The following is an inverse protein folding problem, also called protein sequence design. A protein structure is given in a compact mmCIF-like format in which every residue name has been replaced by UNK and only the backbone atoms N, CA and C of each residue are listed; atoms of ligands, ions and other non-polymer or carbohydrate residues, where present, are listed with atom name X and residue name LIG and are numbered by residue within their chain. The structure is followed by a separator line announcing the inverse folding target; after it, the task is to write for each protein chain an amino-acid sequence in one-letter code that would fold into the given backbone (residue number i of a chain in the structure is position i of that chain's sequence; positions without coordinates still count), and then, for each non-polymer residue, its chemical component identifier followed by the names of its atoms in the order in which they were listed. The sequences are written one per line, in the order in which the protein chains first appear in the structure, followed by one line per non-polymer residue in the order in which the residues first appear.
data_IF_074349854857
#
_entry.id   IF_074349854857
#
_cell.length_a   1.000
_cell.length_b   1.000
_cell.length_c   1.000
_cell.angle_alpha   90.00
_cell.angle_beta   90.00
_cell.angle_gamma   90.00
#
_symmetry.space_group_name_H-M   'P 1'
#
loop_
_entity.id
_entity.type
_entity.pdbx_description
1 polymer ?
#
# COMPACT_ATOMS: atom_id res chain seq x y z
N UNK A 1 2.26 -22.01 -26.65
CA UNK A 1 2.64 -20.86 -25.67
C UNK A 1 2.35 -22.06 -24.15
N UNK A 2 3.55 -22.05 -23.37
CA UNK A 2 3.51 -22.72 -22.17
C UNK A 2 2.52 -22.34 -20.75
N UNK A 3 2.28 -23.53 -20.09
CA UNK A 3 1.37 -22.99 -19.17
C UNK A 3 1.25 -23.64 -17.74
N UNK A 4 0.65 -23.19 -16.97
CA UNK A 4 1.07 -24.13 -15.51
C UNK A 4 -0.06 -25.22 -15.28
N UNK A 5 0.28 -26.23 -15.23
CA UNK A 5 -0.41 -27.38 -15.13
C UNK A 5 -0.59 -27.47 -13.54
N UNK A 6 -1.31 -28.59 -12.82
CA UNK A 6 -1.71 -29.18 -11.85
C UNK A 6 -2.52 -30.47 -11.80
N UNK A 7 -2.48 -31.14 -10.42
CA UNK A 7 -3.32 -32.59 -10.63
C UNK A 7 -4.63 -32.53 -11.44
N UNK A 8 -4.37 -33.80 -12.39
CA UNK A 8 -5.60 -34.23 -13.31
C UNK A 8 -5.17 -33.68 -15.17
N UNK A 9 -4.02 -32.95 -15.21
CA UNK A 9 -3.91 -31.79 -16.14
C UNK A 9 -3.03 -33.03 -17.39
N UNK A 10 -2.85 -33.97 -16.77
CA UNK A 10 -1.80 -35.28 -17.09
C UNK A 10 -2.52 -36.39 -17.18
N UNK A 11 -4.25 -36.64 -17.15
CA UNK A 11 -4.97 -37.78 -17.15
C UNK A 11 -4.54 -38.29 -15.94
N UNK A 12 -3.96 -37.85 -15.16
CA UNK A 12 -3.87 -38.94 -13.58
C UNK A 12 -5.10 -38.86 -12.89
N UNK A 13 -5.69 -39.98 -12.35
CA UNK A 13 -6.84 -40.06 -11.52
C UNK A 13 -6.70 -41.20 -10.26
N UNK A 14 -7.13 -41.49 -8.87
CA UNK A 14 -7.46 -40.03 -8.98
C UNK A 14 -6.66 -38.61 -8.33
N UNK A 15 -6.90 -37.49 -8.07
CA UNK A 15 -6.07 -36.65 -8.00
C UNK A 15 -6.87 -35.56 -7.09
N UNK A 16 -5.77 -34.35 -6.70
CA UNK A 16 -6.00 -33.76 -5.38
C UNK A 16 -6.27 -32.18 -6.36
N UNK A 17 -6.06 -32.37 -7.81
CA UNK A 17 -6.21 -30.62 -8.32
C UNK A 17 -5.25 -29.49 -7.83
N UNK A 18 -5.46 -28.36 -7.61
CA UNK A 18 -4.93 -27.49 -7.12
C UNK A 18 -4.10 -27.79 -5.78
N UNK A 19 -4.65 -28.32 -4.98
CA UNK A 19 -3.79 -28.72 -3.34
C UNK A 19 -2.25 -29.01 -3.39
N UNK A 20 -2.01 -29.07 -4.37
CA UNK A 20 -0.22 -28.82 -4.51
C UNK A 20 0.25 -27.46 -4.82
N UNK A 21 -0.58 -26.57 -5.26
CA UNK A 21 -0.11 -25.32 -5.47
C UNK A 21 0.03 -24.70 -3.96
N UNK A 22 0.41 -24.57 -2.87
CA UNK A 22 0.74 -23.98 -1.71
C UNK A 22 2.06 -22.98 -0.96
N UNK A 23 2.74 -22.68 -2.40
CA UNK A 23 4.39 -22.18 -1.87
C UNK A 23 3.37 -20.12 -1.95
N UNK A 24 4.63 -20.07 -0.76
CA UNK A 24 5.21 -18.31 -1.22
C UNK A 24 5.53 -17.97 -2.28
N UNK A 25 5.81 -18.92 -3.50
CA UNK A 25 6.12 -18.44 -4.82
C UNK A 25 6.11 -19.14 -5.51
N UNK A 26 5.96 -19.28 -6.95
CA UNK A 26 5.30 -19.69 -8.04
C UNK A 26 6.61 -20.63 -8.23
N UNK A 27 6.05 -21.31 -9.12
CA UNK A 27 7.08 -22.59 -9.57
C UNK A 27 8.27 -22.07 -10.51
N UNK A 28 8.39 -20.95 -10.95
CA UNK A 28 9.41 -20.22 -11.28
C UNK A 28 10.01 -19.05 -10.62
N UNK A 29 9.98 -19.89 -9.01
CA UNK A 29 10.27 -18.39 -7.86
C UNK A 29 10.04 -17.15 -8.17
N UNK A 30 8.92 -16.90 -8.77
CA UNK A 30 8.52 -15.57 -8.64
C UNK A 30 7.93 -15.19 -7.57
N UNK A 31 7.81 -14.40 -6.63
CA UNK A 31 7.10 -14.34 -5.39
C UNK A 31 5.63 -13.91 -5.37
N UNK A 32 4.87 -14.75 -4.39
CA UNK A 32 3.57 -14.28 -4.60
C UNK A 32 3.51 -13.09 -3.21
N UNK A 33 2.34 -11.92 -3.14
CA UNK A 33 2.01 -10.87 -2.23
C UNK A 33 1.85 -11.62 -0.91
N UNK A 34 1.79 -12.89 -0.47
CA UNK A 34 2.17 -13.40 0.96
C UNK A 34 3.60 -13.41 1.72
N UNK A 35 4.34 -13.97 0.38
CA UNK A 35 6.26 -13.44 1.15
C UNK A 35 6.35 -12.18 1.66
N UNK A 36 5.86 -10.64 0.96
CA UNK A 36 6.19 -9.91 1.21
C UNK A 36 5.82 -9.56 2.93
N UNK A 37 4.23 -10.20 3.17
CA UNK A 37 3.49 -9.80 4.68
C UNK A 37 4.59 -11.19 5.60
N UNK A 38 5.68 -12.41 5.21
CA UNK A 38 6.32 -13.35 5.64
C UNK A 38 7.64 -12.18 6.11
N UNK A 39 7.98 -11.75 5.35
CA UNK A 39 8.96 -10.87 5.37
C UNK A 39 8.86 -10.30 6.30
N UNK A 40 8.55 -8.99 6.70
CA UNK A 40 7.53 -7.90 7.54
C UNK A 40 7.80 -8.84 8.99
N UNK A 41 6.59 -9.75 8.56
CA UNK A 41 6.42 -10.55 10.12
C UNK A 41 7.58 -11.22 10.61
N UNK A 42 8.71 -11.48 9.85
CA UNK A 42 9.69 -12.33 10.22
C UNK A 42 10.71 -11.27 10.21
N UNK A 43 11.07 -10.00 10.54
CA UNK A 43 11.76 -9.06 10.96
C UNK A 43 12.85 -9.31 11.68
N UNK A 44 14.18 -9.06 11.57
CA UNK A 44 15.40 -9.01 12.94
C UNK A 44 15.16 -7.94 13.93
N UNK A 45 14.62 -6.64 13.33
CA UNK A 45 14.69 -5.15 14.36
C UNK A 45 13.04 -5.00 14.35
N UNK A 46 12.65 -4.83 15.46
CA UNK A 46 11.46 -4.50 16.23
C UNK A 46 11.30 -2.52 16.57
N UNK A 47 10.86 -2.35 16.30
CA UNK A 47 10.20 -0.50 16.71
C UNK A 47 9.38 -0.19 17.61
N UNK A 48 9.50 0.48 18.51
CA UNK A 48 8.20 1.52 18.96
C UNK A 48 9.04 2.82 18.85
N UNK A 49 7.29 3.66 18.61
CA UNK A 49 7.77 5.42 18.46
C UNK A 49 6.84 5.77 20.26
N UNK A 50 7.95 6.69 20.30
CA UNK A 50 7.77 7.63 21.80
C UNK A 50 7.54 8.86 21.51
N UNK A 51 6.87 9.92 21.11
CA UNK A 51 7.23 11.47 20.74
C UNK A 51 7.64 11.17 19.50
N UNK A 52 9.09 11.67 19.23
CA UNK A 52 10.24 11.85 18.61
C UNK A 52 11.41 10.76 18.99
N UNK A 53 11.44 10.10 19.53
CA UNK A 53 12.39 9.29 19.51
C UNK A 53 11.78 7.47 18.93
N UNK A 54 12.14 6.60 17.99
CA UNK A 54 12.49 5.53 17.86
C UNK A 54 13.18 4.79 18.75
N UNK A 55 12.44 3.90 19.56
CA UNK A 55 13.63 2.58 19.90
C UNK A 55 13.50 1.30 18.80
N UNK A 56 14.79 1.27 18.73
CA UNK A 56 15.09 0.13 17.63
C UNK A 56 15.53 -1.23 18.68
N UNK A 57 15.11 -2.36 18.75
CA UNK A 57 15.28 -3.60 19.62
C UNK A 57 15.56 -4.56 18.46
N UNK A 58 17.20 -5.34 18.92
CA UNK A 58 17.20 -6.01 17.66
C UNK A 58 17.15 -7.76 18.54
N UNK A 59 16.44 -8.44 17.83
CA UNK A 59 15.95 -9.70 17.45
C UNK A 59 17.08 -10.74 17.49
N UNK A 60 18.00 -10.82 16.93
CA UNK A 60 19.50 -11.33 16.64
C UNK A 60 20.07 -11.72 18.16
N UNK A 61 20.28 -13.19 18.10
CA UNK A 61 21.05 -13.75 19.07
C UNK A 61 22.24 -14.01 19.33
N UNK A 62 23.15 -13.34 17.97
CA UNK A 62 25.04 -13.74 18.31
C UNK A 62 25.54 -12.52 17.62
N UNK A 63 24.84 -11.80 16.77
CA UNK A 63 25.52 -10.63 16.18
C UNK A 63 25.05 -9.38 15.77
N UNK A 64 26.07 -8.62 16.16
CA UNK A 64 25.67 -7.40 16.11
C UNK A 64 25.20 -6.55 14.94
N UNK A 65 24.54 -5.42 14.66
CA UNK A 65 23.91 -4.62 13.42
C UNK A 65 24.83 -4.67 12.84
N UNK A 66 26.28 -4.55 12.57
CA UNK A 66 27.54 -4.49 11.67
C UNK A 66 27.21 -3.74 10.43
N UNK A 67 25.81 -4.09 10.28
CA UNK A 67 25.94 -3.68 8.39
C UNK A 67 24.58 -3.44 8.15
N UNK A 68 23.87 -2.41 8.93
CA UNK A 68 22.60 -2.09 9.43
C UNK A 68 22.84 -0.28 9.21
N UNK A 69 22.21 -0.13 8.06
CA UNK A 69 21.75 1.75 8.35
C UNK A 69 20.11 1.85 8.48
N UNK A 70 19.81 2.67 9.58
CA UNK A 70 18.30 3.14 9.61
C UNK A 70 18.23 4.24 8.59
N UNK A 71 17.13 4.33 7.58
CA UNK A 71 16.92 5.33 6.90
C UNK A 71 15.35 5.52 7.57
N UNK A 72 15.15 6.95 7.34
CA UNK A 72 13.86 7.67 8.09
C UNK A 72 13.50 8.22 6.91
N UNK A 73 12.14 8.18 6.82
CA UNK A 73 11.10 9.45 5.74
C UNK A 73 9.97 10.17 6.43
N UNK A 74 9.43 11.26 6.68
CA UNK A 74 8.55 11.73 6.88
C UNK A 74 7.71 12.20 6.05
N UNK A 75 6.48 11.79 5.52
CA UNK A 75 5.96 12.83 4.15
C UNK A 75 4.42 12.81 4.77
N UNK A 76 4.02 13.92 4.15
CA UNK A 76 2.55 14.23 3.92
C UNK A 76 1.54 14.06 2.67
N UNK A 77 0.71 13.19 3.18
CA UNK A 77 -0.06 12.17 2.26
C UNK A 77 0.90 11.48 0.84
N UNK A 78 2.25 11.09 1.37
CA UNK A 78 2.93 10.32 0.06
C UNK A 78 3.50 11.58 -0.39
N UNK A 79 3.80 12.95 -0.02
CA UNK A 79 4.63 13.75 -0.20
C UNK A 79 5.79 14.19 0.77
N UNK A 80 6.89 13.58 0.28
CA UNK A 80 8.20 13.72 1.14
C UNK A 80 8.39 14.88 1.86
N UNK A 81 8.68 15.00 3.00
CA UNK A 81 9.19 16.01 3.97
C UNK A 81 10.19 16.10 4.23
N UNK A 82 10.76 15.57 5.29
CA UNK A 82 12.28 15.13 5.29
C UNK A 82 12.97 13.94 5.52
N UNK A 83 14.00 13.94 5.74
CA UNK A 83 14.57 12.29 5.65
C UNK A 83 15.96 12.45 6.37
N UNK A 84 16.55 11.45 6.85
CA UNK A 84 17.67 10.76 7.06
C UNK A 84 18.53 9.64 7.42
N UNK A 85 19.33 9.34 7.68
CA UNK A 85 19.97 7.80 7.94
C UNK A 85 20.89 7.67 9.42
N UNK A 86 20.68 6.93 10.16
CA UNK A 86 21.26 6.51 11.17
C UNK A 86 22.05 5.12 11.17
N UNK A 87 23.46 4.65 11.43
CA UNK A 87 24.00 3.63 11.82
C UNK A 87 23.63 3.31 12.96
N UNK A 88 22.76 1.69 12.86
CA UNK A 88 22.47 1.01 13.94
C UNK A 88 23.70 0.03 14.76
N UNK A 89 24.24 0.84 15.59
CA UNK A 89 25.15 0.11 16.63
C UNK A 89 24.22 -0.31 17.53
N UNK A 90 23.83 -1.83 17.33
CA UNK A 90 22.57 -2.85 18.17
C UNK A 90 23.59 -4.34 18.55
N UNK A 91 23.36 -4.23 19.88
CA UNK A 91 24.07 -5.46 20.23
C UNK A 91 22.48 -7.00 20.01
N UNK A 92 23.30 -8.06 19.95
CA UNK A 92 22.29 -9.10 20.27
C UNK A 92 21.13 -8.94 21.54
N UNK A 93 19.95 -8.69 21.18
CA UNK A 93 18.80 -8.93 22.39
C UNK A 93 18.80 -7.12 22.85
N UNK A 94 19.64 -6.27 22.74
CA UNK A 94 19.79 -4.78 22.65
C UNK A 94 18.91 -4.18 22.01
N UNK A 95 18.94 -2.73 22.66
CA UNK A 95 17.94 -1.81 22.18
C UNK A 95 18.88 -0.64 21.63
N UNK A 96 18.85 0.48 20.56
CA UNK A 96 19.11 1.51 20.55
C UNK A 96 18.05 2.93 20.23
N UNK A 97 18.22 3.84 21.02
CA UNK A 97 17.22 5.12 20.86
C UNK A 97 17.63 6.01 19.98
N UNK A 98 16.74 6.64 19.01
CA UNK A 98 16.98 7.51 18.06
C UNK A 98 16.31 8.83 18.02
N UNK A 99 16.56 9.71 18.26
CA UNK A 99 15.78 10.82 18.48
C UNK A 99 15.95 11.43 17.01
N UNK A 100 14.68 11.33 16.23
CA UNK A 100 14.38 12.21 15.06
C UNK A 100 14.97 13.69 15.12
N UNK A 101 15.41 14.37 14.44
CA UNK A 101 15.82 16.00 14.64
C UNK A 101 14.25 16.40 14.61
N UNK A 102 14.03 18.12 15.01
CA UNK A 102 13.33 18.86 14.61
C UNK A 102 12.32 18.48 13.02
N UNK A 103 11.02 18.25 12.99
CA UNK A 103 9.96 17.46 12.31
C UNK A 103 9.44 18.64 11.64
N UNK A 104 9.70 19.00 10.23
CA UNK A 104 9.00 20.44 9.36
C UNK A 104 7.63 19.63 10.20
N UNK A 105 6.55 21.35 10.51
CA UNK A 105 5.14 21.36 10.79
C UNK A 105 4.34 21.90 9.27
N UNK A 106 3.67 20.73 8.78
CA UNK A 106 3.12 21.75 7.51
C UNK A 106 1.91 22.28 8.06
N UNK A 107 2.07 23.29 7.22
CA UNK A 107 0.21 24.05 7.23
C UNK A 107 -0.21 23.69 6.56
N UNK A 108 -0.39 22.56 6.06
CA UNK A 108 -1.36 21.79 4.73
C UNK A 108 -2.08 21.14 5.74
N UNK A 109 -3.04 20.46 5.19
CA UNK A 109 -3.97 19.57 5.67
C UNK A 109 -3.66 18.40 4.99
N UNK A 110 -3.49 17.32 5.82
CA UNK A 110 -3.20 15.80 5.60
C UNK A 110 -2.57 15.20 6.79
N UNK A 111 -1.93 14.12 6.64
CA UNK A 111 -1.87 13.04 7.74
C UNK A 111 -0.37 12.82 7.11
N UNK A 112 0.33 13.13 8.71
CA UNK A 112 1.96 12.34 8.29
C UNK A 112 1.83 11.49 8.73
N UNK A 113 3.19 11.04 7.95
CA UNK A 113 3.97 9.46 8.38
C UNK A 113 4.99 9.74 8.30
N UNK A 114 6.06 8.37 9.32
CA UNK A 114 6.93 8.54 9.66
C UNK A 114 6.80 7.04 9.05
N UNK A 115 8.27 6.83 8.05
CA UNK A 115 8.50 5.53 7.61
C UNK A 115 9.79 5.32 8.01
N UNK A 116 10.58 4.16 8.21
CA UNK A 116 11.51 3.50 8.76
C UNK A 116 12.20 2.82 7.88
N UNK A 117 12.84 2.38 7.79
CA UNK A 117 13.58 0.68 6.75
C UNK A 117 15.35 0.69 7.01
N UNK A 118 15.49 -0.50 7.43
CA UNK A 118 16.79 -0.93 7.73
C UNK A 118 17.11 -1.43 6.67
N UNK A 119 18.52 -0.91 6.24
CA UNK A 119 19.04 -1.17 4.82
C UNK A 119 20.62 -1.33 5.06
N UNK A 120 20.80 -2.55 3.79
CA UNK A 120 22.12 -2.99 4.25
C UNK A 120 22.94 -2.67 3.83
N UNK A 121 24.30 -1.53 3.76
CA UNK A 121 24.67 -1.14 2.62
C UNK A 121 25.74 -1.64 2.06
N UNK A 122 26.51 -2.81 2.90
CA UNK A 122 27.33 -3.82 1.68
C UNK A 122 26.81 -4.83 1.84
N UNK A 123 26.70 -5.34 0.40
CA UNK A 123 26.21 -6.70 -0.24
C UNK A 123 26.69 -7.73 0.93
N UNK A 124 26.39 -9.16 1.11
CA UNK A 124 26.57 -10.37 1.34
C UNK A 124 26.74 -11.84 0.74
N UNK A 125 26.82 -12.54 0.91
CA UNK A 125 26.71 -13.81 -0.07
C UNK A 125 25.58 -14.06 -0.33
N UNK A 126 24.12 -13.71 0.26
CA UNK A 126 22.46 -13.57 0.35
C UNK A 126 21.98 -12.32 -0.22
N UNK A 127 22.44 -11.12 0.09
CA UNK A 127 21.79 -10.07 -0.30
C UNK A 127 22.69 -9.31 -1.07
N UNK A 128 22.16 -8.42 -2.02
CA UNK A 128 22.91 -7.24 -2.97
C UNK A 128 23.02 -6.03 -1.55
N UNK A 129 23.87 -5.50 -2.09
CA UNK A 129 24.29 -3.82 -1.70
C UNK A 129 22.57 -2.72 -1.63
N UNK A 130 22.05 -2.53 -0.27
CA UNK A 130 20.94 -1.50 -0.46
C UNK A 130 19.88 -2.71 -0.27
N UNK A 131 19.85 -3.82 0.13
CA UNK A 131 18.93 -4.61 0.87
C UNK A 131 18.18 -4.17 1.58
N UNK A 132 16.91 -4.05 1.93
CA UNK A 132 15.80 -3.80 3.11
C UNK A 132 15.47 -4.75 4.11
N UNK A 133 16.07 -5.28 4.92
CA UNK A 133 15.62 -6.18 5.74
C UNK A 133 14.71 -5.97 6.98
N UNK A 134 14.41 -4.84 7.09
CA UNK A 134 13.30 -4.19 8.30
C UNK A 134 12.43 -3.02 7.89
N UNK A 135 11.11 -2.83 7.94
CA UNK A 135 10.37 -1.58 8.00
C UNK A 135 9.43 -1.61 8.96
N UNK A 136 9.09 -0.53 8.72
CA UNK A 136 7.64 0.35 9.87
C UNK A 136 7.49 1.53 9.59
N UNK A 137 5.89 1.89 10.16
CA UNK A 137 5.68 2.97 9.59
C UNK A 137 4.35 2.93 10.33
N UNK A 138 4.48 4.94 11.05
CA UNK A 138 3.54 5.28 11.72
C UNK A 138 2.85 6.79 11.93
N UNK A 139 1.84 6.86 11.83
CA UNK A 139 1.15 8.02 11.54
C UNK A 139 1.46 8.80 13.33
N UNK A 140 1.73 9.99 12.35
CA UNK A 140 2.40 11.32 13.22
C UNK A 140 1.00 12.22 13.56
N UNK A 141 1.37 13.63 13.59
CA UNK A 141 0.33 14.83 13.42
C UNK A 141 -0.65 14.41 12.13
N UNK A 142 -1.38 14.76 12.45
CA UNK A 142 -2.69 14.98 11.53
C UNK A 142 -3.47 16.68 11.37
N UNK A 143 -3.53 16.84 10.25
CA UNK A 143 -4.04 18.27 10.01
C UNK A 143 -5.23 18.17 9.04
N UNK A 144 -6.61 17.78 10.13
CA UNK A 144 -8.08 17.99 9.02
C UNK A 144 -7.83 19.37 8.24
N UNK A 145 -8.51 18.95 7.58
CA UNK A 145 -9.41 19.89 6.42
C UNK A 145 -10.40 21.08 7.16
N UNK A 146 -9.71 21.92 7.34
CA UNK A 146 -10.94 23.03 8.04
C UNK A 146 -11.65 24.16 6.68
N UNK A 147 -10.81 24.07 5.17
CA UNK A 147 -11.05 24.93 4.00
C UNK A 147 -12.67 24.42 3.31
N UNK A 148 -13.46 25.40 3.33
CA UNK A 148 -14.65 25.18 2.89
C UNK A 148 -13.80 24.85 1.09
N UNK A 149 -14.19 24.18 0.03
CA UNK A 149 -14.30 24.47 -0.78
C UNK A 149 -14.93 25.05 -1.54
N UNK A 150 -14.01 25.85 -2.76
CA UNK A 150 -14.64 26.92 -2.77
C UNK A 150 -15.99 26.65 -4.07
N UNK A 151 -16.94 27.76 -3.62
CA UNK A 151 -18.20 27.86 -4.65
C UNK A 151 -18.15 27.42 -5.63
N UNK A 152 -18.59 26.40 -6.50
CA UNK A 152 -18.69 26.14 -7.38
C UNK A 152 -19.48 27.41 -8.67
N UNK A 153 -18.38 27.62 -9.80
CA UNK A 153 -18.75 28.50 -10.58
C UNK A 153 -19.71 28.27 -11.88
N UNK A 154 -20.41 26.96 -11.46
CA UNK A 154 -21.23 26.54 -12.60
C UNK A 154 -22.10 25.65 -11.53
N UNK A 155 -23.77 25.24 -12.27
CA UNK A 155 -24.45 24.83 -11.40
C UNK A 155 -24.77 23.45 -12.74
N UNK A 156 -24.91 22.16 -11.81
CA UNK A 156 -25.15 20.94 -12.92
C UNK A 156 -26.79 21.13 -13.08
N UNK A 157 -27.47 20.69 -14.47
CA UNK A 157 -28.66 20.97 -14.96
C UNK A 157 -28.97 19.32 -14.82
N UNK A 158 -30.08 19.16 -14.05
CA UNK A 158 -30.93 17.91 -14.34
C UNK A 158 -32.00 17.86 -15.14
N UNK A 159 -31.96 17.06 -16.26
CA UNK A 159 -33.07 16.37 -17.14
C UNK A 159 -33.69 14.98 -17.11
N UNK A 160 -34.96 15.46 -16.86
CA UNK A 160 -35.45 14.40 -16.08
C UNK A 160 -36.38 13.63 -17.41
N UNK A 161 -36.11 12.43 -17.52
CA UNK A 161 -37.27 11.38 -18.69
C UNK A 161 -38.07 10.25 -17.97
N UNK A 162 -39.20 9.39 -18.25
CA UNK A 162 -39.12 8.39 -18.26
C UNK A 162 -38.21 7.14 -17.63
N UNK A 163 -37.32 7.51 -18.46
CA UNK A 163 -36.52 6.38 -18.21
C UNK A 163 -35.33 6.97 -17.08
N UNK A 164 -34.83 8.02 -17.52
CA UNK A 164 -33.21 8.11 -16.91
C UNK A 164 -33.60 9.73 -16.02
N UNK A 165 -32.59 10.12 -15.50
CA UNK A 165 -32.39 11.10 -14.50
C UNK A 165 -30.61 11.46 -15.52
N UNK A 166 -30.79 12.24 -16.27
CA UNK A 166 -29.27 13.12 -16.78
C UNK A 166 -29.15 14.21 -16.34
N UNK A 167 -28.03 14.10 -15.49
CA UNK A 167 -26.84 15.44 -14.91
C UNK A 167 -25.52 15.68 -16.05
N UNK A 168 -25.71 17.21 -16.33
CA UNK A 168 -24.94 17.68 -17.29
C UNK A 168 -23.73 18.95 -16.46
N UNK A 169 -22.68 18.92 -16.64
CA UNK A 169 -21.69 20.04 -16.41
C UNK A 169 -20.82 20.04 -17.46
N UNK A 170 -20.76 21.09 -17.56
CA UNK A 170 -19.75 21.46 -19.00
C UNK A 170 -19.59 20.49 -20.27
N UNK A 171 -18.34 19.96 -20.36
CA UNK A 171 -18.29 17.86 -20.90
C UNK A 171 -18.45 16.88 -20.31
N UNK A 172 -18.89 17.01 -19.32
CA UNK A 172 -19.46 16.10 -18.19
C UNK A 172 -20.75 15.45 -18.09
N UNK A 173 -21.42 14.32 -18.63
CA UNK A 173 -22.50 13.92 -18.42
C UNK A 173 -22.51 12.58 -17.18
N UNK A 174 -23.82 12.24 -16.50
CA UNK A 174 -24.14 11.45 -15.28
C UNK A 174 -25.69 10.75 -16.07
N UNK A 175 -25.96 9.39 -16.36
CA UNK A 175 -26.94 9.18 -16.54
C UNK A 175 -27.48 8.21 -15.40
N UNK A 176 -28.73 8.44 -14.36
CA UNK A 176 -29.31 7.20 -13.76
C UNK A 176 -30.58 6.58 -14.58
N UNK A 177 -30.61 5.62 -14.27
CA UNK A 177 -31.75 4.56 -14.79
C UNK A 177 -32.64 4.27 -13.80
N UNK A 178 -33.74 5.05 -13.62
CA UNK A 178 -35.15 4.97 -12.68
C UNK A 178 -35.76 3.79 -12.62
N UNK A 179 -35.75 2.73 -13.51
CA UNK A 179 -35.99 1.30 -13.49
C UNK A 179 -35.05 0.56 -12.50
N UNK A 180 -33.86 0.43 -12.79
CA UNK A 180 -32.80 -0.10 -12.15
C UNK A 180 -32.14 0.94 -10.95
N UNK A 181 -32.18 1.89 -10.63
CA UNK A 181 -31.75 3.15 -9.49
C UNK A 181 -30.37 2.88 -9.32
N UNK A 182 -29.95 2.76 -10.46
CA UNK A 182 -27.75 2.74 -11.14
C UNK A 182 -28.23 3.61 -11.84
N UNK A 183 -26.13 4.26 -11.61
CA UNK A 183 -25.38 4.86 -13.07
C UNK A 183 -25.18 4.29 -13.81
N UNK A 184 -25.84 4.25 -14.93
CA UNK A 184 -25.99 3.44 -16.37
C UNK A 184 -24.91 3.81 -16.82
N UNK A 185 -24.69 5.20 -17.17
CA UNK A 185 -23.42 5.43 -17.97
C UNK A 185 -22.96 7.06 -17.79
N UNK A 186 -21.82 7.15 -18.07
CA UNK A 186 -21.17 8.62 -17.62
C UNK A 186 -20.20 8.75 -19.10
N UNK A 187 -20.09 9.84 -19.05
CA UNK A 187 -19.48 10.77 -20.33
C UNK A 187 -18.76 11.89 -19.99
N UNK A 188 -17.15 12.11 -20.71
CA UNK A 188 -16.36 13.01 -20.89
C UNK A 188 -16.32 13.14 -22.28
N UNK A 189 -16.92 14.33 -22.58
CA UNK A 189 -17.10 15.06 -24.36
C UNK A 189 -18.03 13.82 -24.86
N UNK A 190 -17.89 13.11 -25.61
CA UNK A 190 -18.56 12.11 -26.36
C UNK A 190 -18.59 10.96 -26.02
N UNK A 191 -17.33 10.71 -25.39
CA UNK A 191 -16.46 9.31 -25.06
C UNK A 191 -17.56 8.89 -23.75
N UNK A 192 -18.31 7.45 -23.52
CA UNK A 192 -18.68 6.87 -22.70
C UNK A 192 -17.64 6.56 -21.56
N UNK A 193 -17.62 6.31 -20.66
CA UNK A 193 -16.80 5.67 -19.63
C UNK A 193 -17.13 4.60 -19.29
N UNK A 194 -18.38 4.03 -19.00
CA UNK A 194 -18.97 2.35 -18.72
C UNK A 194 -19.26 1.61 -19.54
N UNK A 195 -18.39 0.42 -19.31
CA UNK A 195 -18.99 -0.35 -20.23
C UNK A 195 -20.51 -1.77 -19.66
N UNK A 196 -20.61 -1.16 -18.18
CA UNK A 196 -21.37 -1.78 -17.58
C UNK A 196 -21.99 -0.84 -16.75
N UNK A 197 -23.36 -0.95 -16.21
CA UNK A 197 -23.48 0.14 -14.56
C UNK A 197 -22.37 -0.17 -13.77
N UNK A 198 -22.58 1.10 -12.78
CA UNK A 198 -21.87 0.96 -11.43
C UNK A 198 -23.02 0.56 -10.70
N UNK A 199 -22.51 -0.33 -10.00
CA UNK A 199 -23.86 -1.52 -8.96
C UNK A 199 -22.48 -2.10 -7.73
N UNK A 200 -23.88 -2.12 -6.46
CA UNK A 200 -23.29 -3.38 -5.44
C UNK A 200 -22.71 -4.64 -5.76
N UNK A 201 -21.92 -4.90 -4.88
CA UNK A 201 -21.10 -6.01 -5.09
C UNK A 201 -21.36 -6.75 -3.89
N UNK A 202 -22.03 -7.52 -3.47
CA UNK A 202 -21.46 -8.20 -2.13
C UNK A 202 -20.46 -9.71 -2.14
N UNK A 203 -19.93 -10.02 -3.37
CA UNK A 203 -19.62 -11.36 -3.31
C UNK A 203 -18.36 -11.31 -3.89
N UNK A 204 -17.31 -11.94 -3.95
CA UNK A 204 -15.94 -12.58 -4.37
C UNK A 204 -15.94 -13.87 -5.22
N UNK A 205 -15.13 -13.83 -6.17
CA UNK A 205 -14.81 -14.97 -6.46
C UNK A 205 -14.39 -15.63 -5.69
N UNK A 206 -14.26 -17.46 -4.92
CA UNK A 206 -13.78 -17.82 -3.99
C UNK A 206 -12.16 -17.98 -4.34
N UNK A 207 -11.52 -18.07 -3.30
CA UNK A 207 -9.79 -17.89 -3.48
C UNK A 207 -9.98 -19.55 -3.05
#
# INVERSE_FOLDING_TARGET
NPWSAYGGDFGDTPNDRQFCMNGLVFADRTPHPALTEAKHQQQFFQFSLSGRTIEVTSEYLFRHSDNELLHWMVALDGKPLASGEVPLDVAPQGKQLIELPGLPQPKSAGQLWLTVHVVQPNATTWSAAGHISAWQQWRLAENLSVTLPSAPHAIPQLTTSETDFCIELDNKRWQFNRQSGFLSQMWIGDKKQLLTPLRDQFTRAPL
#
